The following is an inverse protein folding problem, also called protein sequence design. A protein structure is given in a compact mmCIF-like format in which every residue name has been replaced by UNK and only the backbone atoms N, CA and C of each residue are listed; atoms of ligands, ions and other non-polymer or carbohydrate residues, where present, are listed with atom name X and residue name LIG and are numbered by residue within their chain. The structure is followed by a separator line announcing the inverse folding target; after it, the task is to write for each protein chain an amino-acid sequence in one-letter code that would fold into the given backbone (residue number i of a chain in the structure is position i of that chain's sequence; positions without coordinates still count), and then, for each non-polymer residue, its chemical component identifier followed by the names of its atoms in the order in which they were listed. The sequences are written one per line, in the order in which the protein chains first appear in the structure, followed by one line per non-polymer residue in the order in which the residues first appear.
data_IF_546286234085
#
_entry.id   IF_546286234085
#
_cell.length_a   1.000
_cell.length_b   1.000
_cell.length_c   1.000
_cell.angle_alpha   90.00
_cell.angle_beta   90.00
_cell.angle_gamma   90.00
#
_symmetry.space_group_name_H-M   'P 1'
#
loop_
_entity.id
_entity.type
_entity.pdbx_description
1 polymer ?
#
# COMPACT_ATOMS: atom_id res chain seq x y z
N UNK A 1 45.97 27.56 -7.64
CA UNK A 1 45.35 26.68 -7.97
C UNK A 1 43.87 26.12 -7.13
N UNK A 2 43.03 26.36 -7.13
CA UNK A 2 41.75 26.38 -6.31
C UNK A 2 41.17 24.82 -6.70
N UNK A 3 41.52 23.84 -4.85
CA UNK A 3 40.96 23.01 -5.33
C UNK A 3 39.56 22.94 -4.71
N UNK A 4 38.91 22.68 -6.10
CA UNK A 4 37.36 22.41 -5.92
C UNK A 4 37.09 21.23 -5.26
N UNK A 5 36.54 21.95 -4.19
CA UNK A 5 35.55 21.03 -3.00
C UNK A 5 34.64 20.14 -3.90
N UNK A 6 34.61 19.43 -4.83
CA UNK A 6 33.61 18.31 -4.75
C UNK A 6 32.99 18.08 -3.77
N UNK A 7 31.29 18.82 -3.86
CA UNK A 7 30.64 18.63 -2.11
C UNK A 7 30.98 17.15 -1.75
N UNK A 8 30.77 16.62 -1.04
CA UNK A 8 30.28 15.37 -0.35
C UNK A 8 29.12 15.90 0.40
N UNK A 9 28.49 15.68 -0.34
CA UNK A 9 26.91 15.38 -0.14
C UNK A 9 26.63 14.67 0.58
N UNK A 10 25.95 15.40 1.69
CA UNK A 10 26.27 14.50 3.47
C UNK A 10 25.39 13.35 3.23
N UNK A 11 25.92 12.30 4.16
CA UNK A 11 25.03 11.16 3.86
C UNK A 11 23.66 11.74 4.45
N UNK A 12 23.30 12.39 5.04
CA UNK A 12 21.79 12.85 5.40
C UNK A 12 21.10 13.23 4.27
N UNK A 13 21.96 14.06 3.34
CA UNK A 13 21.24 14.06 2.27
C UNK A 13 20.82 13.01 1.23
N UNK A 14 21.68 12.38 0.68
CA UNK A 14 21.68 11.12 -0.12
C UNK A 14 20.13 10.05 0.68
N UNK A 15 19.97 10.23 1.97
CA UNK A 15 18.89 9.10 2.37
C UNK A 15 17.92 10.50 2.66
N UNK A 16 17.76 11.77 2.11
CA UNK A 16 16.90 12.36 2.87
C UNK A 16 15.20 11.97 2.36
N UNK A 17 15.38 11.36 1.02
CA UNK A 17 14.27 10.72 0.43
C UNK A 17 13.52 9.56 1.63
N UNK A 18 14.35 8.67 2.04
CA UNK A 18 14.04 7.55 2.77
C UNK A 18 13.47 7.83 3.87
N UNK A 19 14.54 8.80 5.15
CA UNK A 19 14.43 9.09 6.59
C UNK A 19 13.56 10.29 6.63
N UNK A 20 13.41 11.34 5.65
CA UNK A 20 12.47 12.37 6.04
C UNK A 20 11.43 12.53 5.05
N UNK A 21 11.45 12.27 3.67
CA UNK A 21 10.49 12.78 2.75
C UNK A 21 9.42 11.24 2.90
N UNK A 22 9.55 10.03 2.90
CA UNK A 22 8.61 8.62 2.91
C UNK A 22 7.91 9.05 4.00
N UNK A 23 8.73 9.00 4.75
CA UNK A 23 7.43 8.97 6.48
C UNK A 23 5.98 9.64 6.56
N UNK A 24 6.07 11.40 6.22
CA UNK A 24 5.59 12.42 6.16
C UNK A 24 4.71 11.80 5.08
N UNK A 25 5.08 11.60 4.08
CA UNK A 25 4.23 11.45 2.69
C UNK A 25 3.73 10.02 2.70
N UNK A 26 4.27 9.28 3.40
CA UNK A 26 3.72 7.79 2.78
C UNK A 26 2.43 7.09 4.27
N UNK A 27 2.74 8.01 5.17
CA UNK A 27 1.83 7.83 6.49
C UNK A 27 0.27 8.54 5.94
N UNK A 28 -1.06 7.81 5.66
CA UNK A 28 -2.02 8.22 5.24
C UNK A 28 -2.44 8.73 3.96
N UNK A 29 -1.33 8.21 3.71
CA UNK A 29 -1.30 8.44 1.55
C UNK A 29 -2.69 7.79 0.91
N UNK A 30 -2.85 6.43 1.60
CA UNK A 30 -3.60 5.31 1.28
C UNK A 30 -5.18 5.63 2.01
N UNK A 31 -6.16 6.17 1.48
CA UNK A 31 -7.57 5.80 2.88
C UNK A 31 -8.72 5.10 2.27
N UNK A 32 -8.88 3.76 3.12
CA UNK A 32 -10.14 3.43 2.93
C UNK A 32 -11.35 4.38 2.73
N UNK A 33 -12.38 4.23 2.02
CA UNK A 33 -13.34 4.93 2.29
C UNK A 33 -14.60 3.85 1.18
N UNK A 34 -15.71 4.27 2.21
CA UNK A 34 -16.95 3.45 1.68
C UNK A 34 -17.50 3.58 0.20
N UNK A 35 -17.17 2.75 -0.70
CA UNK A 35 -17.46 3.04 -2.22
C UNK A 35 -18.68 4.34 -2.57
N UNK A 36 -19.63 4.16 -1.74
CA UNK A 36 -20.64 5.12 -2.00
C UNK A 36 -20.25 6.81 -1.52
N UNK A 37 -19.10 7.28 -0.41
CA UNK A 37 -18.98 8.02 -0.73
C UNK A 37 -18.28 8.70 -1.83
N UNK A 38 -17.83 7.98 -2.39
CA UNK A 38 -17.42 8.17 -4.08
C UNK A 38 -17.92 8.86 -4.98
N UNK A 39 -19.05 8.27 -4.86
CA UNK A 39 -20.61 8.43 -5.62
C UNK A 39 -20.97 9.49 -5.18
N UNK A 40 -21.34 9.92 -3.74
CA UNK A 40 -21.45 11.49 -3.05
C UNK A 40 -21.00 12.42 -4.15
N UNK A 41 -19.08 12.13 -3.83
CA UNK A 41 -18.61 13.23 -4.88
C UNK A 41 -18.14 13.43 -5.81
N UNK A 42 -18.82 12.12 -6.81
CA UNK A 42 -18.50 12.27 -8.17
C UNK A 42 -20.53 12.86 -8.47
N UNK A 43 -21.18 12.78 -7.71
CA UNK A 43 -22.28 13.71 -7.90
C UNK A 43 -22.05 15.28 -7.57
N UNK A 44 -21.58 15.56 -6.46
CA UNK A 44 -21.38 16.85 -6.22
C UNK A 44 -20.37 17.81 -7.28
N UNK A 45 -19.28 17.15 -7.79
CA UNK A 45 -18.56 17.73 -8.69
C UNK A 45 -19.30 17.90 -10.37
N UNK A 46 -19.97 17.27 -10.38
CA UNK A 46 -21.50 16.90 -11.56
C UNK A 46 -22.15 18.30 -11.32
N UNK A 47 -22.89 18.30 -9.91
CA UNK A 47 -23.68 19.16 -9.86
C UNK A 47 -23.52 21.01 -9.99
N UNK A 48 -21.56 20.77 -9.37
CA UNK A 48 -21.07 22.35 -9.73
C UNK A 48 -20.68 22.60 -10.84
N UNK A 49 -20.43 21.55 -11.46
CA UNK A 49 -20.39 21.69 -13.19
C UNK A 49 -22.11 22.01 -14.23
N UNK A 50 -22.84 21.83 -13.53
CA UNK A 50 -24.30 21.65 -14.35
C UNK A 50 -25.29 21.85 -13.06
N UNK A 51 -26.23 23.01 -12.84
CA UNK A 51 -27.90 23.00 -12.13
C UNK A 51 -28.56 21.77 -12.45
N UNK A 52 -28.27 20.35 -12.76
CA UNK A 52 -29.11 19.42 -13.16
C UNK A 52 -29.91 18.98 -11.91
N UNK A 53 -30.90 19.66 -11.88
CA UNK A 53 -32.31 19.14 -10.87
C UNK A 53 -32.02 17.46 -10.11
N UNK A 54 -32.03 16.86 -11.56
CA UNK A 54 -32.19 15.56 -11.66
C UNK A 54 -31.01 14.79 -10.54
N UNK A 55 -29.87 15.65 -10.62
CA UNK A 55 -28.44 14.95 -9.86
C UNK A 55 -29.36 15.25 -8.47
N UNK A 56 -29.37 16.00 -8.04
CA UNK A 56 -29.83 16.39 -6.60
C UNK A 56 -30.95 15.38 -6.18
N UNK A 57 -31.67 14.52 -6.62
CA UNK A 57 -33.08 14.38 -6.58
C UNK A 57 -33.08 12.69 -6.82
N UNK A 58 -31.23 12.38 -7.40
CA UNK A 58 -30.54 11.13 -7.04
C UNK A 58 -29.89 11.23 -6.48
N UNK A 59 -29.36 11.80 -5.46
CA UNK A 59 -28.26 12.27 -4.11
C UNK A 59 -29.33 11.62 -3.09
N UNK A 60 -29.97 12.69 -3.02
CA UNK A 60 -31.37 12.31 -1.57
C UNK A 60 -32.13 10.53 -1.90
N UNK A 61 -32.06 10.12 -3.30
CA UNK A 61 -32.43 8.85 -3.35
C UNK A 61 -31.39 7.71 -2.58
N UNK A 62 -30.34 8.06 -3.31
CA UNK A 62 -29.36 7.13 -2.73
C UNK A 62 -29.04 7.53 -0.82
N UNK A 63 -28.68 8.67 -0.67
CA UNK A 63 -28.99 9.12 0.67
C UNK A 63 -30.22 8.33 1.80
N UNK A 64 -30.94 8.21 1.24
CA UNK A 64 -32.24 7.80 1.62
C UNK A 64 -31.63 6.16 1.73
N UNK A 65 -31.57 5.67 0.70
CA UNK A 65 -31.44 3.98 0.68
C UNK A 65 -29.85 3.47 2.00
N UNK A 66 -29.17 4.73 1.89
CA UNK A 66 -28.04 4.46 2.61
C UNK A 66 -28.58 4.17 3.84
N UNK A 67 -29.15 5.25 4.73
CA UNK A 67 -29.68 5.06 5.77
C UNK A 67 -30.77 4.32 6.53
N UNK A 68 -31.83 3.68 5.52
CA UNK A 68 -31.90 2.00 5.35
C UNK A 68 -31.06 0.96 5.56
N UNK A 69 -29.52 1.06 5.26
CA UNK A 69 -29.35 0.07 5.26
C UNK A 69 -29.02 -0.90 3.81
N UNK A 70 -30.14 -0.11 2.82
CA UNK A 70 -30.30 -1.33 1.73
C UNK A 70 -28.86 -1.54 0.57
N UNK A 71 -27.61 -0.62 1.26
CA UNK A 71 -26.62 -0.90 -0.02
C UNK A 71 -25.28 -1.79 0.46
N UNK A 72 -24.63 -2.26 -0.51
CA UNK A 72 -23.64 -3.39 -0.46
C UNK A 72 -22.80 -2.87 0.21
N UNK A 73 -22.13 -3.27 1.19
CA UNK A 73 -21.17 -3.07 2.00
C UNK A 73 -19.95 -3.09 0.85
N UNK A 74 -19.22 -1.83 0.32
CA UNK A 74 -18.26 -1.92 -0.34
C UNK A 74 -17.60 -0.88 0.13
N UNK A 75 -15.75 -1.38 0.37
CA UNK A 75 -15.05 -0.05 0.55
C UNK A 75 -14.08 0.22 -1.02
N UNK A 76 -13.12 1.22 -1.00
CA UNK A 76 -12.35 1.93 -2.38
C UNK A 76 -11.39 2.10 -1.25
N UNK A 77 -9.83 2.03 -2.25
CA UNK A 77 -8.82 2.43 -1.33
C UNK A 77 -8.53 3.36 -2.57
N UNK A 78 -8.60 4.84 -1.87
CA UNK A 78 -8.04 6.11 -2.88
C UNK A 78 -6.83 6.31 -2.29
N UNK A 79 -6.38 7.19 -3.24
CA UNK A 79 -4.83 7.59 -2.84
C UNK A 79 -4.69 9.01 -2.76
N UNK A 80 -3.61 9.70 -1.83
CA UNK A 80 -4.10 11.36 -1.58
C UNK A 80 -3.07 11.63 -3.44
N UNK A 81 -3.45 12.47 -3.89
CA UNK A 81 -2.70 13.04 -5.30
C UNK A 81 -1.56 14.07 -5.14
N UNK A 82 -1.71 14.79 -3.87
CA UNK A 82 -0.81 15.79 -4.16
C UNK A 82 0.78 15.48 -3.44
N UNK A 83 -0.04 14.05 -2.17
CA UNK A 83 1.48 13.13 -1.87
C UNK A 83 2.06 12.10 -2.86
N UNK A 84 1.14 11.82 -3.58
CA UNK A 84 1.66 10.85 -4.93
C UNK A 84 2.18 11.92 -5.65
N UNK A 85 1.96 13.18 -6.12
CA UNK A 85 3.36 13.84 -6.93
C UNK A 85 4.50 14.24 -5.89
N UNK A 86 4.49 14.44 -5.13
CA UNK A 86 5.86 14.23 -4.35
C UNK A 86 6.54 12.52 -4.00
N UNK A 87 5.98 11.84 -3.50
CA UNK A 87 6.62 10.72 -3.74
C UNK A 87 6.98 10.18 -5.34
N UNK A 88 6.46 10.78 -6.29
CA UNK A 88 6.95 10.70 -7.63
C UNK A 88 7.91 11.33 -8.16
N UNK A 89 7.95 12.63 -7.51
CA UNK A 89 9.19 13.04 -7.69
C UNK A 89 10.71 12.72 -7.38
N UNK A 90 10.24 12.38 -5.63
CA UNK A 90 11.17 11.08 -4.79
C UNK A 90 12.14 10.70 -5.29
N UNK A 91 11.13 9.09 -5.90
CA UNK A 91 10.99 8.07 -6.47
C UNK A 91 11.42 7.54 -8.00
N UNK A 92 10.25 8.38 -8.37
CA UNK A 92 10.26 8.04 -9.68
C UNK A 92 9.30 6.91 -9.85
N UNK A 93 9.79 6.14 -11.44
CA UNK A 93 8.67 4.97 -11.91
C UNK A 93 8.83 4.09 -10.42
N UNK A 94 9.92 4.12 -9.80
CA UNK A 94 9.65 2.79 -8.64
C UNK A 94 8.78 3.27 -7.89
N UNK A 95 8.27 4.24 -7.27
CA UNK A 95 7.24 4.62 -6.41
C UNK A 95 5.68 3.94 -7.07
N UNK A 96 5.30 4.60 -8.35
CA UNK A 96 4.60 4.16 -9.41
C UNK A 96 4.01 2.17 -9.42
N UNK A 97 5.60 1.88 -9.41
CA UNK A 97 4.99 0.35 -9.01
C UNK A 97 4.96 -0.27 -8.05
N UNK A 98 5.43 0.71 -7.05
CA UNK A 98 5.51 0.13 -5.26
C UNK A 98 3.76 0.05 -5.28
N UNK A 99 3.30 1.79 -5.47
CA UNK A 99 2.26 1.46 -4.98
C UNK A 99 1.05 0.71 -5.74
N UNK A 100 1.45 0.37 -6.95
CA UNK A 100 0.76 -0.81 -7.82
C UNK A 100 0.60 -2.02 -6.90
N UNK A 101 1.98 -2.46 -6.69
CA UNK A 101 2.09 -3.47 -5.43
C UNK A 101 1.76 -3.57 -4.25
N UNK A 102 1.41 -2.34 -3.74
CA UNK A 102 1.22 -2.40 -2.40
C UNK A 102 -0.46 -2.55 -2.30
N UNK A 103 -1.18 -1.96 -3.22
CA UNK A 103 -2.54 -1.88 -3.50
C UNK A 103 -3.54 -3.19 -4.43
N UNK A 104 -2.19 -3.90 -5.05
CA UNK A 104 -3.06 -4.93 -6.21
C UNK A 104 -2.86 -6.45 -5.42
N UNK A 105 -2.64 -6.33 -3.97
CA UNK A 105 -2.80 -7.36 -3.17
C UNK A 105 -1.36 -8.31 -3.50
N UNK A 106 -0.09 -7.54 -3.80
CA UNK A 106 0.89 -8.46 -3.98
C UNK A 106 1.95 -8.87 -2.84
N UNK A 107 1.51 -8.33 -1.60
CA UNK A 107 2.13 -8.56 -0.45
C UNK A 107 1.50 -9.68 0.46
N UNK A 108 2.34 -10.66 0.57
CA UNK A 108 2.04 -11.73 1.26
C UNK A 108 2.98 -11.94 3.05
N UNK A 109 2.20 -11.68 3.86
CA UNK A 109 2.89 -12.23 5.30
C UNK A 109 2.56 -13.85 5.43
N UNK A 110 4.01 -14.10 5.68
CA UNK A 110 3.97 -15.54 5.97
C UNK A 110 4.42 -15.74 7.87
N UNK A 111 3.50 -16.24 8.38
CA UNK A 111 3.49 -16.11 9.95
C UNK A 111 4.24 -18.37 9.93
N UNK A 112 5.56 -18.05 10.94
CA UNK A 112 5.95 -19.17 11.34
C UNK A 112 5.41 -19.70 12.40
N UNK A 113 4.42 -20.70 12.47
CA UNK A 113 4.28 -21.64 13.97
C UNK A 113 3.73 -22.69 13.74
N UNK A 114 4.34 -23.34 14.96
CA UNK A 114 3.87 -24.69 14.68
C UNK A 114 2.46 -25.50 15.18
N UNK A 115 1.56 -24.70 15.51
CA UNK A 115 0.48 -24.96 16.22
C UNK A 115 -0.63 -23.77 15.53
N UNK A 116 -1.83 -24.61 14.55
CA UNK A 116 -2.92 -23.53 14.54
C UNK A 116 -3.19 -22.34 14.35
N UNK A 117 -2.94 -21.28 14.10
CA UNK A 117 -3.62 -20.19 14.69
C UNK A 117 -5.11 -19.66 14.02
N UNK A 118 -5.23 -18.83 15.06
CA UNK A 118 -6.90 -18.59 14.27
C UNK A 118 -6.51 -17.27 13.77
N UNK A 119 -7.75 -17.20 12.59
CA UNK A 119 -7.86 -16.27 11.37
C UNK A 119 -7.08 -14.97 12.06
N UNK A 120 -7.89 -14.16 12.87
CA UNK A 120 -8.14 -13.00 13.58
C UNK A 120 -6.25 -13.12 14.67
N UNK A 121 -5.93 -13.92 15.07
CA UNK A 121 -4.45 -13.91 15.67
C UNK A 121 -3.84 -14.10 14.48
N UNK A 122 -3.81 -14.21 13.67
CA UNK A 122 -2.60 -14.28 12.44
C UNK A 122 -2.85 -13.07 12.35
N UNK A 123 -4.32 -12.13 11.19
CA UNK A 123 -4.27 -10.40 11.47
C UNK A 123 -3.63 -10.03 12.59
N UNK A 124 -3.73 -10.03 13.85
CA UNK A 124 -3.30 -9.59 14.94
C UNK A 124 -1.42 -9.62 14.87
N UNK A 125 -0.32 -10.49 14.59
CA UNK A 125 0.80 -10.88 14.60
C UNK A 125 1.19 -10.25 13.59
N UNK A 126 0.59 -10.23 12.00
CA UNK A 126 0.95 -9.34 11.17
C UNK A 126 0.63 -7.47 11.07
N UNK A 127 -0.56 -7.36 12.24
CA UNK A 127 -0.60 -6.08 12.45
C UNK A 127 0.54 -5.34 13.03
N UNK A 128 0.65 -6.40 14.43
CA UNK A 128 2.16 -6.28 15.39
C UNK A 128 3.07 -6.06 14.51
N UNK A 129 3.47 -6.99 13.46
CA UNK A 129 5.19 -6.68 12.58
C UNK A 129 4.63 -5.17 11.96
N UNK A 130 3.93 -5.04 11.07
CA UNK A 130 3.68 -4.10 10.00
C UNK A 130 3.61 -2.51 10.75
N UNK A 131 3.17 -2.61 12.36
CA UNK A 131 3.04 -1.42 12.97
C UNK A 131 4.21 -0.67 13.64
N UNK A 132 5.32 -1.76 13.59
CA UNK A 132 6.67 -1.57 14.44
C UNK A 132 6.40 -2.43 15.84
N UNK A 133 5.51 -2.93 16.40
CA UNK A 133 5.30 -3.14 17.30
C UNK A 133 5.63 -4.62 17.76
N UNK A 134 6.08 -5.42 17.05
CA UNK A 134 7.07 -6.90 16.78
C UNK A 134 7.77 -6.48 18.25
N UNK A 135 7.65 -7.50 19.38
CA UNK A 135 8.79 -7.77 20.29
C UNK A 135 9.16 -9.26 20.27
N UNK A 136 10.36 -9.17 20.93
CA UNK A 136 11.89 -10.14 21.12
C UNK A 136 10.54 -11.57 21.53
N UNK A 137 10.41 -12.44 20.76
CA UNK A 137 9.36 -13.78 21.00
C UNK A 137 8.59 -13.55 20.72
N UNK A 138 7.97 -12.68 19.75
CA UNK A 138 6.93 -12.92 19.01
C UNK A 138 7.22 -14.15 17.78
N UNK A 139 5.98 -14.38 17.02
CA UNK A 139 6.26 -15.60 15.86
C UNK A 139 6.90 -14.99 14.61
N UNK A 140 7.86 -15.48 13.97
CA UNK A 140 8.76 -14.93 12.65
C UNK A 140 7.28 -14.93 11.74
N UNK A 141 7.61 -13.85 11.19
CA UNK A 141 7.22 -13.16 9.89
C UNK A 141 7.86 -12.60 8.96
N UNK A 142 7.70 -13.29 7.39
CA UNK A 142 8.16 -13.52 6.56
C UNK A 142 7.64 -12.91 5.68
N UNK A 143 7.84 -12.06 4.45
CA UNK A 143 7.32 -10.96 3.33
C UNK A 143 7.48 -10.98 2.38
N UNK A 144 6.59 -11.87 1.40
CA UNK A 144 7.13 -12.24 -0.03
C UNK A 144 6.37 -11.12 -1.05
N UNK A 145 7.08 -10.50 -1.73
CA UNK A 145 6.50 -9.13 -2.76
C UNK A 145 6.23 -10.08 -4.17
N UNK A 146 5.10 -10.42 -4.51
CA UNK A 146 5.23 -10.85 -5.78
C UNK A 146 4.85 -9.46 -7.12
N UNK A 147 6.08 -10.00 -7.98
CA UNK A 147 6.19 -9.28 -9.31
C UNK A 147 5.19 -8.74 -10.38
N UNK A 148 4.28 -9.93 -10.13
CA UNK A 148 3.30 -9.61 -11.78
C UNK A 148 2.13 -9.07 -10.60
N UNK A 149 1.94 -7.82 -10.79
CA UNK A 149 0.86 -6.65 -10.78
C UNK A 149 -0.74 -7.29 -11.60
N UNK A 150 -1.05 -7.54 -10.62
CA UNK A 150 -2.34 -8.22 -12.05
C UNK A 150 -3.39 -7.04 -11.91
N UNK A 151 -3.68 -6.20 -12.93
CA UNK A 151 -4.00 -5.23 -13.63
C UNK A 151 -5.19 -5.55 -13.42
N UNK A 152 -5.71 -4.68 -12.54
CA UNK A 152 -7.53 -4.61 -12.41
C UNK A 152 -7.50 -3.77 -13.72
N UNK A 153 -8.53 -4.13 -14.82
CA UNK A 153 -8.92 -3.45 -15.55
C UNK A 153 -9.64 -2.47 -15.30
N UNK A 154 -9.12 -0.88 -15.29
CA UNK A 154 -9.55 0.20 -14.63
C UNK A 154 -10.73 0.26 -15.84
N UNK A 155 -11.93 -0.38 -16.03
CA UNK A 155 -12.75 0.22 -16.64
C UNK A 155 -12.78 1.72 -17.01
N UNK A 156 -12.54 2.10 -18.81
CA UNK A 156 -12.29 3.39 -19.33
C UNK A 156 -13.56 4.68 -18.57
N UNK A 157 -13.75 5.60 -17.88
CA UNK A 157 -14.20 6.51 -18.23
C UNK A 157 -15.31 6.81 -18.78
N UNK A 158 -16.41 6.30 -19.03
CA UNK A 158 -17.36 6.66 -19.37
C UNK A 158 -17.42 8.18 -19.89
N UNK A 159 -18.19 8.55 -21.33
CA UNK A 159 -17.72 9.52 -21.81
C UNK A 159 -19.14 10.65 -21.04
N UNK A 160 -20.29 9.29 -20.92
CA UNK A 160 -21.30 10.00 -20.21
C UNK A 160 -21.29 10.30 -18.98
N UNK A 161 -21.65 10.83 -18.60
CA UNK A 161 -21.82 11.10 -16.71
C UNK A 161 -22.84 9.98 -16.55
N UNK A 162 -24.28 10.01 -16.61
CA UNK A 162 -25.26 8.95 -16.05
C UNK A 162 -24.65 7.69 -16.73
N UNK A 163 -23.70 6.94 -17.46
CA UNK A 163 -23.64 5.68 -18.11
C UNK A 163 -22.36 5.35 -17.10
N UNK A 164 -21.58 6.36 -15.97
CA UNK A 164 -20.51 6.19 -15.19
C UNK A 164 -21.25 5.87 -13.96
N UNK A 165 -22.36 6.68 -13.51
CA UNK A 165 -23.09 6.77 -12.48
C UNK A 165 -23.54 5.80 -12.70
N UNK A 166 -24.48 4.88 -13.50
CA UNK A 166 -25.20 3.66 -13.37
C UNK A 166 -24.06 2.53 -12.95
N UNK A 167 -23.06 2.53 -13.97
CA UNK A 167 -21.88 1.36 -13.63
C UNK A 167 -21.58 1.79 -11.83
N UNK A 168 -21.17 2.80 -11.04
CA UNK A 168 -20.78 3.69 -9.98
C UNK A 168 -22.00 2.80 -8.73
N UNK A 169 -22.87 2.93 -9.31
CA UNK A 169 -24.44 2.45 -8.69
C UNK A 169 -24.39 1.01 -8.86
N UNK A 170 -23.95 0.49 -9.71
CA UNK A 170 -24.24 -1.14 -9.78
C UNK A 170 -23.08 -1.92 -8.43
N UNK A 171 -21.77 -0.77 -7.92
CA UNK A 171 -21.17 -1.53 -7.56
C UNK A 171 -21.49 -1.87 -5.71
N UNK A 172 -22.76 -1.11 -5.23
CA UNK A 172 -23.50 -0.77 -4.26
C UNK A 172 -24.67 -1.36 -4.46
N UNK A 173 -25.31 -1.92 -5.48
CA UNK A 173 -26.29 -2.72 -5.04
C UNK A 173 -27.92 -2.07 -5.81
N UNK A 174 -27.24 -0.91 -6.67
CA UNK A 174 -28.35 -0.42 -6.88
C UNK A 174 -27.95 -0.02 -8.66
N UNK A 175 -29.36 -0.26 -9.33
CA UNK A 175 -29.75 -0.23 -10.39
C UNK A 175 -30.36 1.14 -10.88
N UNK A 176 -29.18 2.20 -11.74
CA UNK A 176 -30.06 3.51 -12.26
C UNK A 176 -30.77 3.24 -13.70
N UNK A 177 -32.16 3.53 -13.58
CA UNK A 177 -33.00 3.26 -14.90
C UNK A 177 -32.62 4.94 -15.74
N UNK A 178 -31.84 4.55 -16.79
CA UNK A 178 -31.71 5.72 -17.37
C UNK A 178 -32.59 6.92 -17.74
N UNK A 179 -33.82 6.19 -18.51
CA UNK A 179 -34.92 7.10 -19.16
C UNK A 179 -35.53 7.28 -18.02
N UNK A 180 -36.42 6.94 -16.79
CA UNK A 180 -36.83 7.68 -15.60
C UNK A 180 -35.94 8.67 -14.73
N UNK A 181 -34.36 8.09 -14.56
CA UNK A 181 -33.25 8.42 -13.79
C UNK A 181 -33.96 8.17 -12.98
N UNK A 182 -33.98 7.16 -11.86
CA UNK A 182 -34.59 6.82 -11.15
C UNK A 182 -33.29 5.37 -10.48
N UNK A 183 -33.49 5.17 -8.98
CA UNK A 183 -33.11 4.11 -8.82
C UNK A 183 -33.33 2.95 -8.02
N UNK A 184 -33.39 1.74 -8.42
CA UNK A 184 -34.06 0.71 -7.97
C UNK A 184 -32.88 -0.54 -6.90
N UNK A 185 -33.18 -1.12 -6.35
CA UNK A 185 -32.12 -1.87 -5.52
C UNK A 185 -32.06 -3.02 -6.46
N UNK A 186 -31.10 -3.46 -6.53
CA UNK A 186 -30.59 -5.12 -7.30
C UNK A 186 -31.02 -5.86 -6.32
N UNK A 187 -31.61 -7.01 -6.28
CA UNK A 187 -32.26 -8.46 -5.96
C UNK A 187 -30.87 -9.26 -5.59
N UNK A 188 -29.82 -9.39 -6.16
CA UNK A 188 -28.86 -10.30 -6.25
C UNK A 188 -27.67 -9.32 -6.38
N UNK A 189 -26.56 -9.37 -5.02
CA UNK A 189 -25.21 -9.30 -5.36
C UNK A 189 -24.46 -9.92 -6.64
N UNK A 190 -23.95 -9.41 -7.22
CA UNK A 190 -22.85 -10.67 -8.37
C UNK A 190 -22.24 -11.16 -7.26
N UNK A 191 -21.67 -12.58 -7.99
CA UNK A 191 -21.12 -13.23 -7.15
C UNK A 191 -19.89 -12.96 -6.97
N UNK A 192 -19.18 -12.11 -6.03
CA UNK A 192 -17.81 -11.36 -5.49
C UNK A 192 -16.79 -12.71 -5.96
N UNK A 193 -16.50 -12.81 -7.30
CA UNK A 193 -15.12 -13.49 -7.91
C UNK A 193 -14.19 -12.79 -7.08
N UNK A 194 -14.24 -14.52 -6.41
CA UNK A 194 -12.70 -14.51 -5.02
C UNK A 194 -11.36 -14.01 -5.64
N UNK A 195 -10.76 -12.71 -4.98
CA UNK A 195 -9.31 -12.38 -5.25
C UNK A 195 -8.67 -13.20 -5.84
N UNK A 196 -8.26 -13.28 -6.97
CA UNK A 196 -7.24 -14.03 -7.32
C UNK A 196 -6.13 -13.55 -7.05
N UNK A 197 -5.04 -14.10 -5.69
CA UNK A 197 -3.91 -13.98 -5.37
C UNK A 197 -3.19 -13.93 -6.50
N UNK A 198 -1.70 -13.01 -6.77
CA UNK A 198 -0.74 -13.45 -7.82
C UNK A 198 -0.03 -14.59 -7.38
N UNK A 199 0.61 -15.17 -8.51
CA UNK A 199 1.22 -16.33 -8.11
C UNK A 199 2.41 -16.50 -9.57
N UNK A 200 3.25 -16.58 -8.71
CA UNK A 200 4.92 -16.38 -9.86
C UNK A 200 5.77 -16.23 -8.94
N UNK A 201 6.73 -15.21 -9.68
CA UNK A 201 7.84 -15.22 -8.96
C UNK A 201 7.68 -14.18 -7.77
N UNK A 202 8.46 -14.13 -6.66
CA UNK A 202 8.05 -13.83 -5.09
C UNK A 202 9.46 -13.29 -4.78
N UNK A 203 9.61 -12.23 -4.32
CA UNK A 203 10.69 -11.59 -3.93
C UNK A 203 10.88 -11.51 -2.44
N UNK A 204 11.67 -11.85 -1.40
CA UNK A 204 11.42 -12.12 0.17
C UNK A 204 12.32 -10.55 0.46
N UNK A 205 11.20 -9.77 1.68
CA UNK A 205 11.17 -8.66 2.27
C UNK A 205 11.45 -8.53 3.58
N UNK A 206 12.39 -8.09 3.74
CA UNK A 206 12.47 -7.79 5.70
C UNK A 206 12.79 -6.48 5.69
N UNK A 207 12.15 -5.64 6.52
CA UNK A 207 12.11 -4.31 6.47
C UNK A 207 13.31 -4.09 7.77
N UNK A 208 12.73 -4.74 8.81
CA UNK A 208 13.71 -4.68 10.44
C UNK A 208 15.67 -4.96 9.67
N UNK A 209 15.51 -5.88 9.05
CA UNK A 209 16.80 -6.08 8.51
C UNK A 209 17.40 -5.16 7.37
N UNK A 210 16.45 -4.37 6.74
CA UNK A 210 16.83 -3.63 5.43
C UNK A 210 17.29 -4.25 4.39
N UNK A 211 16.36 -4.90 4.08
CA UNK A 211 16.87 -6.03 3.45
C UNK A 211 15.78 -6.29 2.25
N UNK A 212 15.95 -7.02 1.01
CA UNK A 212 15.46 -7.52 -0.45
C UNK A 212 16.12 -8.58 -0.87
N UNK A 213 15.27 -9.03 -1.76
CA UNK A 213 16.22 -10.30 -2.71
C UNK A 213 15.80 -10.36 -3.84
N UNK A 214 15.51 -8.45 -4.21
CA UNK A 214 15.44 -8.83 -5.70
C UNK A 214 16.63 -8.57 -6.57
N UNK A 215 16.96 -8.06 -7.28
CA UNK A 215 18.05 -7.71 -8.57
C UNK A 215 18.61 -6.51 -8.38
N UNK A 216 17.22 -5.44 -8.52
CA UNK A 216 16.67 -4.32 -8.26
C UNK A 216 17.45 -3.66 -6.98
N UNK A 217 17.50 -4.66 -6.07
CA UNK A 217 18.03 -4.43 -4.60
C UNK A 217 19.51 -4.56 -4.42
N UNK A 218 19.89 -5.99 -5.14
CA UNK A 218 20.95 -6.33 -4.89
C UNK A 218 22.24 -5.23 -5.63
N UNK A 219 22.06 -4.98 -6.53
CA UNK A 219 22.55 -4.13 -7.67
C UNK A 219 22.45 -2.88 -6.92
N UNK A 220 21.50 -2.73 -6.25
CA UNK A 220 21.82 -1.24 -5.56
C UNK A 220 23.11 -1.35 -4.02
N UNK A 221 23.12 -2.42 -3.90
CA UNK A 221 24.25 -3.06 -2.74
C UNK A 221 25.40 -3.53 -3.60
N UNK A 222 25.92 -2.11 -4.31
CA UNK A 222 27.43 -2.78 -4.91
C UNK A 222 28.48 -2.61 -3.42
N UNK A 223 28.89 -3.71 -3.64
CA UNK A 223 29.78 -4.04 -1.97
C UNK A 223 31.02 -3.68 -2.06
N UNK A 224 31.51 -2.35 -3.01
CA UNK A 224 32.30 -1.91 -3.22
C UNK A 224 32.60 -0.88 -1.75
N UNK A 225 31.32 -0.20 -0.96
CA UNK A 225 30.86 0.99 0.15
C UNK A 225 31.14 0.26 1.60
N UNK A 226 32.36 0.31 2.47
CA UNK A 226 32.03 0.35 3.52
C UNK A 226 31.20 0.27 4.37
N UNK A 227 30.54 -1.11 5.48
CA UNK A 227 29.12 -1.51 5.92
C UNK A 227 29.47 -0.42 7.16
N UNK A 228 28.52 0.47 7.56
CA UNK A 228 28.39 1.12 9.14
C UNK A 228 27.10 1.06 9.50
N UNK A 229 27.16 1.04 11.03
CA UNK A 229 26.22 0.91 12.07
C UNK A 229 25.22 1.63 11.44
N UNK A 230 23.52 1.11 11.44
CA UNK A 230 22.58 2.32 11.12
C UNK A 230 22.43 3.64 11.98
N UNK A 231 23.43 3.63 13.52
CA UNK A 231 23.19 4.57 14.33
C UNK A 231 23.84 5.74 13.63
N UNK A 232 24.53 5.63 13.18
CA UNK A 232 25.76 6.66 12.25
C UNK A 232 24.84 7.60 11.60
N UNK A 233 23.95 6.79 10.37
CA UNK A 233 23.16 7.36 9.45
C UNK A 233 22.12 8.06 10.42
N UNK A 234 21.41 7.55 11.64
CA UNK A 234 20.31 8.29 12.17
C UNK A 234 21.05 9.07 13.04
N UNK A 235 22.32 9.84 13.11
CA UNK A 235 22.52 10.25 14.57
C UNK A 235 22.01 11.62 14.31
N UNK A 236 21.25 11.76 13.27
CA UNK A 236 20.83 13.14 12.65
C UNK A 236 19.56 13.91 12.43
N UNK A 237 18.95 12.37 12.38
CA UNK A 237 17.66 12.27 12.72
C UNK A 237 16.83 12.07 13.76
N UNK A 238 15.93 12.96 14.50
CA UNK A 238 15.16 12.83 15.51
C UNK A 238 13.56 11.53 15.25
N UNK A 239 13.40 10.73 16.44
CA UNK A 239 12.58 10.24 16.10
C UNK A 239 11.16 10.85 16.86
N UNK A 240 10.37 10.80 15.73
CA UNK A 240 9.18 11.43 15.97
C UNK A 240 7.91 10.83 15.39
N UNK A 241 6.59 11.70 15.81
CA UNK A 241 5.34 10.71 15.32
C UNK A 241 5.05 10.08 14.34
N UNK A 242 5.62 11.15 13.45
CA UNK A 242 5.56 10.82 11.88
C UNK A 242 6.23 9.42 11.32
N UNK A 243 7.88 9.55 11.59
CA UNK A 243 8.96 8.58 11.18
C UNK A 243 9.42 7.76 12.25
N UNK A 244 8.47 7.74 13.51
CA UNK A 244 8.65 6.55 14.40
C UNK A 244 8.69 4.71 13.94
N UNK A 245 7.85 4.51 13.08
CA UNK A 245 7.30 3.15 12.43
C UNK A 245 8.97 3.16 11.54
N UNK A 246 9.39 4.16 10.87
CA UNK A 246 10.55 3.78 9.94
C UNK A 246 11.54 3.24 10.58
N UNK A 247 12.15 4.33 12.30
CA UNK A 247 12.43 4.29 13.19
C UNK A 247 12.68 2.76 13.80
N UNK A 248 11.46 2.28 14.13
CA UNK A 248 11.08 0.73 14.80
C UNK A 248 11.68 -0.09 13.68
N UNK A 249 11.97 0.02 12.26
CA UNK A 249 12.59 -1.00 11.46
C UNK A 249 14.09 -0.87 11.68
N UNK A 250 14.29 0.04 11.30
CA UNK A 250 15.58 0.70 11.55
C UNK A 250 16.65 0.46 12.35
N UNK A 251 16.44 0.17 13.73
CA UNK A 251 16.52 0.49 15.07
C UNK A 251 16.74 -0.70 15.96
N UNK A 252 15.24 -1.63 15.91
CA UNK A 252 15.36 -2.69 16.40
C UNK A 252 16.23 -3.74 16.30
N UNK A 253 16.23 -4.10 15.14
CA UNK A 253 17.72 -5.18 15.03
C UNK A 253 18.43 -4.22 14.50
N UNK A 254 19.09 -3.13 14.20
CA UNK A 254 20.15 -2.53 14.10
C UNK A 254 21.28 -3.40 12.92
N UNK A 255 20.44 -3.20 11.61
CA UNK A 255 20.89 -3.35 10.04
C UNK A 255 22.13 -2.99 10.22
N UNK A 256 22.86 -3.72 9.59
CA UNK A 256 24.11 -3.12 9.37
C UNK A 256 24.00 -2.79 7.89
N UNK A 257 24.00 -1.63 7.39
CA UNK A 257 23.89 -0.75 5.79
C UNK A 257 25.41 -0.35 5.14
N UNK A 258 25.28 0.12 4.17
CA UNK A 258 26.27 0.57 3.27
C UNK A 258 26.60 1.91 3.40
N UNK A 259 27.69 2.11 3.54
CA UNK A 259 27.76 3.68 4.04
C UNK A 259 27.85 4.64 3.05
N UNK A 260 27.08 4.44 2.21
CA UNK A 260 26.87 5.62 1.18
C UNK A 260 25.54 5.85 0.97
N UNK A 261 24.74 4.98 0.74
CA UNK A 261 23.26 5.69 1.24
C UNK A 261 22.09 4.44 1.33
N UNK A 262 21.43 4.22 1.93
CA UNK A 262 20.34 3.39 2.28
C UNK A 262 19.82 2.79 1.03
N UNK A 263 19.86 1.75 0.35
CA UNK A 263 19.49 0.87 -0.70
C UNK A 263 17.89 0.86 -0.79
N UNK A 264 17.52 1.07 -1.82
CA UNK A 264 15.98 0.66 -1.68
C UNK A 264 15.43 0.36 -3.03
N UNK A 265 14.66 -0.49 -3.47
CA UNK A 265 14.05 -1.05 -4.41
C UNK A 265 12.17 -1.60 -4.53
N UNK A 266 12.04 -1.73 -5.59
CA UNK A 266 10.79 -1.48 -6.02
C UNK A 266 9.67 -1.94 -5.18
N UNK A 267 10.36 -3.36 -4.51
CA UNK A 267 9.74 -4.13 -3.30
C UNK A 267 9.91 -3.60 -1.85
N UNK A 268 10.86 -3.42 -1.57
CA UNK A 268 10.71 -2.82 -0.22
C UNK A 268 9.86 -1.67 0.03
N UNK A 269 10.24 -0.70 -0.76
CA UNK A 269 9.23 0.57 -1.12
C UNK A 269 7.58 0.53 -1.03
N UNK A 270 7.24 -0.80 -1.84
CA UNK A 270 6.31 -1.49 -1.42
C UNK A 270 5.73 -2.13 -0.28
N UNK A 271 6.30 -2.42 0.37
CA UNK A 271 6.23 -3.03 2.16
C UNK A 271 6.47 -1.62 3.02
N UNK A 272 7.21 -0.74 2.15
CA UNK A 272 7.21 0.64 3.66
C UNK A 272 5.87 1.40 3.15
N UNK A 273 5.81 1.25 2.17
CA UNK A 273 3.62 1.68 1.74
C UNK A 273 2.78 0.97 2.05
N UNK A 274 2.74 -0.08 2.82
CA UNK A 274 2.24 -0.84 2.88
C UNK A 274 1.77 -0.53 4.30
N UNK A 275 3.02 -0.71 5.49
CA UNK A 275 3.06 -0.59 6.72
C UNK A 275 2.49 1.02 7.10
N UNK A 276 2.80 1.99 6.29
CA UNK A 276 2.44 3.25 6.84
C UNK A 276 0.94 2.95 6.52
N UNK A 277 0.08 2.59 5.51
CA UNK A 277 -1.11 2.17 5.28
C UNK A 277 -1.56 1.41 5.69
N UNK A 278 -1.24 0.03 6.68
CA UNK A 278 -1.85 -1.24 6.83
C UNK A 278 -3.20 -1.67 6.63
N UNK A 279 -3.97 -0.38 7.86
CA UNK A 279 -5.58 -0.60 7.13
C UNK A 279 -6.27 -0.86 5.80
N UNK A 280 -5.47 0.21 4.83
CA UNK A 280 -5.77 0.68 3.77
C UNK A 280 -5.66 -0.71 2.72
N UNK A 281 -4.57 -1.47 3.10
CA UNK A 281 -3.63 -2.24 2.01
C UNK A 281 -4.07 -3.65 2.38
N UNK A 282 -4.08 -4.23 0.91
CA UNK A 282 -4.96 -6.06 1.42
C UNK A 282 -3.55 -6.62 1.40
N UNK A 283 -3.32 -6.88 2.24
CA UNK A 283 -2.06 -7.77 2.86
C UNK A 283 -2.64 -9.62 3.02
N UNK A 284 -1.96 -9.98 2.54
CA UNK A 284 -2.38 -11.89 2.03
C UNK A 284 -1.46 -12.10 3.86
N UNK A 285 -2.29 -12.85 4.36
CA UNK A 285 -1.72 -13.45 5.51
C UNK A 285 -2.03 -15.15 5.50
N UNK A 286 -0.90 -15.69 5.63
CA UNK A 286 -0.83 -17.54 5.70
C UNK A 286 -0.27 -17.50 6.52
N UNK A 287 -0.55 -18.62 8.02
CA UNK A 287 -0.02 -19.42 8.23
C UNK A 287 1.25 -20.37 7.82
N UNK A 288 2.80 -20.82 7.98
CA UNK A 288 3.06 -21.76 7.80
C UNK A 288 3.55 -22.36 8.88
N UNK A 289 3.71 -23.44 9.05
CA UNK A 289 3.97 -24.51 9.61
C UNK A 289 5.69 -25.25 9.78
N UNK A 290 6.50 -25.32 8.47
CA UNK A 290 7.69 -25.69 8.89
C UNK A 290 8.63 -24.82 7.90
N UNK A 291 9.97 -24.61 8.35
CA UNK A 291 10.90 -24.13 8.28
C UNK A 291 11.20 -23.73 6.59
N UNK A 292 11.30 -24.94 6.19
CA UNK A 292 12.01 -25.06 4.96
C UNK A 292 11.21 -24.75 4.22
N UNK A 293 9.56 -24.49 4.39
CA UNK A 293 8.69 -24.02 2.96
C UNK A 293 9.27 -22.22 3.22
N UNK A 294 9.89 -21.60 3.87
CA UNK A 294 10.36 -20.60 3.96
C UNK A 294 12.18 -20.85 3.09
N UNK A 295 12.71 -22.14 3.46
CA UNK A 295 13.69 -22.23 2.17
C UNK A 295 13.32 -22.30 0.66
N UNK A 296 12.40 -23.54 0.53
CA UNK A 296 11.65 -23.13 -0.64
C UNK A 296 11.26 -22.21 -1.52
N UNK A 297 10.90 -21.01 -0.63
CA UNK A 297 10.68 -20.12 -1.23
C UNK A 297 11.96 -18.94 -1.85
N UNK A 298 12.65 -19.31 -1.23
CA UNK A 298 14.36 -18.55 -1.44
C UNK A 298 15.03 -18.97 -2.59
N UNK A 299 14.76 -20.26 -2.54
CA UNK A 299 15.69 -21.29 -3.53
C UNK A 299 14.94 -21.23 -4.99
N UNK A 300 13.88 -20.59 -5.21
CA UNK A 300 13.13 -20.36 -6.66
C UNK A 300 13.93 -18.98 -7.28
N UNK A 301 15.07 -19.10 -7.54
CA UNK A 301 15.67 -17.78 -8.20
C UNK A 301 15.64 -18.12 -9.60
#
# INVERSE_FOLDING_TARGET
MGQTDTKRVSLQEKNSRILTLLPSLASGLLRRQRYVDKIYGYIDDLVGQNEDKSLVELREAIEKMDKEGSLWDKDDVTVDPNKTILLTYAFGDMYTKALAMATSGNIRADVLTAKPVEEEQLKEIVAAYFNGKSEKGTQPVFLRVYSDVQSQEVPEKEANHWLELRRMLAEVGLLLVLETKKIEALTEKPEEKERKWPSGHSTSVDPYNWYCSSDEFLDSCDGTFPEIPITDILQHYEKNEENELLFDFLLKRKPKVHANELPICTQLLAVLIAAYNYESVPIRKEQISEPWQILEAVNIS
#
